data_IF_272110907703
#
_entry.id   IF_272110907703
#
_cell.length_a   1.000
_cell.length_b   1.000
_cell.length_c   1.000
_cell.angle_alpha   90.00
_cell.angle_beta   90.00
_cell.angle_gamma   90.00
#
_symmetry.space_group_name_H-M   'P 1'
#
loop_
_entity.id
_entity.type
_entity.pdbx_description
1 polymer ?
#
# COMPACT_ATOMS: atom_id res chain seq x y z
N UNK A 1 -20.22 -4.24 14.69
CA UNK A 1 -19.02 -5.50 13.87
C UNK A 1 -18.36 -5.16 15.24
N UNK A 2 -17.64 -6.12 15.66
CA UNK A 2 -17.06 -6.07 17.22
C UNK A 2 -15.35 -5.34 16.44
N UNK A 3 -15.08 -4.73 17.28
CA UNK A 3 -14.08 -4.22 17.27
C UNK A 3 -12.48 -5.31 16.74
N UNK A 4 -11.89 -5.05 15.71
CA UNK A 4 -10.79 -5.76 15.73
C UNK A 4 -9.16 -5.75 16.47
N UNK A 5 -8.67 -5.95 16.75
CA UNK A 5 -7.98 -6.38 17.95
C UNK A 5 -6.60 -6.61 17.15
N UNK A 6 -5.49 -6.21 17.43
CA UNK A 6 -4.28 -6.03 17.12
C UNK A 6 -4.14 -8.19 17.53
N UNK A 7 -3.09 -8.84 16.59
CA UNK A 7 -3.51 -10.20 16.69
C UNK A 7 -1.68 -10.37 16.48
N UNK A 8 -1.17 -11.55 17.58
CA UNK A 8 0.03 -11.82 16.66
C UNK A 8 -0.03 -13.00 15.84
N UNK A 9 0.77 -13.19 15.00
CA UNK A 9 1.12 -14.12 14.64
C UNK A 9 2.73 -14.65 14.53
N UNK A 10 2.69 -16.19 14.04
CA UNK A 10 3.66 -17.06 14.07
C UNK A 10 4.61 -16.79 12.76
N UNK A 11 5.87 -16.69 12.30
CA UNK A 11 6.42 -16.48 11.19
C UNK A 11 7.28 -17.74 10.73
N UNK A 12 7.82 -18.26 10.23
CA UNK A 12 9.07 -19.69 10.38
C UNK A 12 10.41 -18.67 9.89
N UNK A 13 10.55 -17.10 9.63
CA UNK A 13 11.17 -16.46 9.60
C UNK A 13 11.08 -15.02 10.37
N UNK A 14 10.33 -14.68 11.02
CA UNK A 14 10.12 -13.82 12.02
C UNK A 14 10.16 -14.05 13.25
N UNK A 15 9.60 -15.24 13.38
CA UNK A 15 9.25 -15.95 14.84
C UNK A 15 7.89 -15.41 15.18
N UNK A 16 7.18 -14.48 16.37
CA UNK A 16 6.51 -13.86 16.77
C UNK A 16 6.38 -12.28 16.76
N UNK A 17 5.20 -12.01 15.97
CA UNK A 17 5.23 -10.44 15.62
C UNK A 17 3.90 -10.21 15.58
N UNK A 18 3.48 -8.81 15.96
CA UNK A 18 1.90 -8.19 16.10
C UNK A 18 1.82 -7.19 14.97
N UNK A 19 0.13 -7.67 14.55
CA UNK A 19 -0.02 -6.56 13.40
C UNK A 19 -1.07 -6.15 13.95
N UNK A 20 -1.17 -4.99 13.45
CA UNK A 20 -2.20 -3.65 13.77
C UNK A 20 -3.82 -4.41 13.53
N UNK A 21 -4.40 -3.63 13.86
CA UNK A 21 -5.85 -4.25 13.96
C UNK A 21 -6.35 -3.56 12.66
N UNK A 22 -5.63 -2.48 12.08
CA UNK A 22 -6.32 -2.18 10.53
C UNK A 22 -5.96 -3.12 10.22
N UNK A 23 -4.80 -4.05 10.04
CA UNK A 23 -3.83 -5.19 9.16
C UNK A 23 -4.97 -6.28 9.45
N UNK A 24 -5.24 -6.90 10.75
CA UNK A 24 -5.91 -7.81 11.11
C UNK A 24 -7.61 -7.76 10.43
N UNK A 25 -7.63 -6.47 10.05
CA UNK A 25 -9.40 -6.68 9.65
C UNK A 25 -8.94 -6.93 8.00
N UNK A 26 -8.19 -6.25 7.08
CA UNK A 26 -7.71 -6.55 5.94
C UNK A 26 -7.19 -8.30 5.66
N UNK A 27 -6.40 -8.99 7.24
CA UNK A 27 -6.32 -10.19 6.43
C UNK A 27 -7.35 -10.70 6.83
N UNK A 28 -8.44 -10.55 7.50
CA UNK A 28 -9.67 -11.43 7.85
C UNK A 28 -10.84 -11.54 6.73
N UNK A 29 -10.34 -10.83 5.19
CA UNK A 29 -11.09 -10.32 4.24
C UNK A 29 -11.16 -11.75 3.12
N UNK A 30 -11.91 -12.36 2.25
CA UNK A 30 -11.90 -13.30 1.24
C UNK A 30 -10.74 -12.57 0.49
N UNK A 31 -10.48 -11.42 -0.13
CA UNK A 31 -9.09 -10.96 -0.81
C UNK A 31 -8.14 -11.09 -0.13
N UNK A 32 -7.53 -10.81 1.05
CA UNK A 32 -6.08 -11.54 1.28
C UNK A 32 -6.29 -12.73 1.62
N UNK A 33 -7.24 -13.80 2.38
CA UNK A 33 -7.29 -14.93 2.31
C UNK A 33 -6.94 -15.68 1.24
N UNK A 34 -6.97 -15.41 0.01
CA UNK A 34 -7.25 -16.21 -1.48
C UNK A 34 -5.66 -15.85 -1.82
N UNK A 35 -4.78 -15.12 -0.93
CA UNK A 35 -3.22 -15.13 -1.32
C UNK A 35 -2.84 -16.66 -0.57
N UNK A 36 -3.67 -17.31 0.33
CA UNK A 36 -3.02 -18.33 0.79
C UNK A 36 -2.69 -19.29 -0.57
N UNK A 37 -3.79 -19.49 -1.51
CA UNK A 37 -3.84 -20.34 -2.96
C UNK A 37 -3.01 -19.92 -3.77
N UNK A 38 -2.14 -18.51 -3.59
CA UNK A 38 -1.14 -18.16 -5.06
C UNK A 38 0.51 -18.10 -4.52
N UNK A 39 0.87 -19.07 -4.95
CA UNK A 39 2.60 -19.55 -4.91
C UNK A 39 2.94 -18.13 -5.13
N UNK A 40 4.07 -17.76 -3.62
CA UNK A 40 5.22 -16.62 -4.02
C UNK A 40 6.12 -16.63 -5.64
N UNK A 41 6.39 -17.74 -5.66
CA UNK A 41 7.29 -18.09 -7.10
C UNK A 41 6.64 -19.13 -8.23
N UNK A 42 5.27 -19.09 -8.19
CA UNK A 42 4.65 -19.68 -8.98
C UNK A 42 4.46 -21.18 -9.18
N UNK A 43 5.81 -21.53 -10.60
CA UNK A 43 5.63 -22.72 -11.16
C UNK A 43 7.17 -23.46 -10.68
N UNK A 44 8.02 -22.49 -10.18
CA UNK A 44 9.03 -22.93 -9.22
C UNK A 44 8.67 -24.03 -8.25
N UNK A 45 7.93 -24.04 -7.86
CA UNK A 45 7.10 -25.19 -6.52
C UNK A 45 7.57 -26.74 -7.76
N UNK A 46 7.30 -26.87 -8.65
CA UNK A 46 7.41 -28.10 -9.40
C UNK A 46 8.99 -28.24 -10.05
N UNK A 47 9.72 -27.69 -9.44
CA UNK A 47 11.14 -27.71 -9.59
C UNK A 47 11.67 -28.27 -7.89
N UNK A 48 11.14 -26.95 -7.31
CA UNK A 48 11.63 -27.02 -6.41
C UNK A 48 10.57 -27.50 -5.09
N UNK A 49 10.54 -28.64 -4.38
CA UNK A 49 9.12 -28.52 -3.36
C UNK A 49 9.18 -28.08 -2.08
N UNK A 50 10.39 -27.46 -1.77
CA UNK A 50 10.40 -26.62 -0.85
C UNK A 50 10.01 -25.05 -1.02
N UNK A 51 10.22 -24.73 -2.40
CA UNK A 51 9.05 -23.49 -3.08
C UNK A 51 7.72 -23.36 -2.77
N UNK A 52 7.24 -23.92 -1.41
CA UNK A 52 5.77 -24.04 -1.48
C UNK A 52 5.07 -22.62 -0.84
N UNK A 53 5.81 -21.96 -0.01
CA UNK A 53 5.53 -20.75 0.78
C UNK A 53 4.29 -19.82 -0.93
N UNK A 54 3.17 -19.43 -0.03
CA UNK A 54 2.28 -18.79 -0.80
C UNK A 54 2.97 -17.17 -0.16
N UNK A 55 2.07 -15.96 -1.02
CA UNK A 55 2.05 -14.74 -1.02
C UNK A 55 1.27 -14.23 0.40
N UNK A 56 0.40 -15.12 0.89
CA UNK A 56 -0.23 -14.43 2.00
C UNK A 56 1.08 -13.96 3.35
N UNK A 57 1.82 -15.11 3.79
CA UNK A 57 2.88 -15.48 4.42
C UNK A 57 4.17 -14.09 4.22
N UNK A 58 4.30 -14.40 3.17
CA UNK A 58 5.03 -12.74 2.56
C UNK A 58 4.44 -11.15 2.76
N UNK A 59 3.18 -11.50 2.23
CA UNK A 59 2.67 -10.27 2.81
C UNK A 59 3.02 -9.41 4.32
N UNK A 60 2.42 -10.59 5.21
CA UNK A 60 2.78 -10.69 6.82
C UNK A 60 4.23 -10.32 7.24
N UNK A 61 4.97 -10.92 6.56
CA UNK A 61 6.39 -10.34 6.77
C UNK A 61 6.84 -8.89 6.37
N UNK A 62 6.78 -8.74 5.32
CA UNK A 62 6.98 -7.31 4.57
C UNK A 62 6.22 -6.36 5.41
N UNK A 63 4.90 -6.87 5.86
CA UNK A 63 4.14 -5.74 6.91
C UNK A 63 4.66 -5.46 8.25
N UNK A 64 5.32 -6.63 8.79
CA UNK A 64 6.03 -6.44 9.76
C UNK A 64 7.76 -5.98 9.34
N UNK A 65 8.10 -6.47 8.73
CA UNK A 65 9.46 -5.35 8.39
C UNK A 65 9.40 -3.68 8.12
N UNK A 66 8.54 -3.68 7.33
CA UNK A 66 8.21 -2.12 7.14
C UNK A 66 8.00 -1.57 8.47
N UNK A 67 7.03 -1.97 9.18
CA UNK A 67 6.75 -1.08 11.05
C UNK A 67 8.11 -1.21 11.42
N UNK A 68 8.98 -2.59 11.85
CA UNK A 68 9.78 -2.67 12.24
C UNK A 68 10.79 -1.71 11.77
N UNK A 69 10.92 -1.03 10.77
CA UNK A 69 12.10 -0.35 10.02
C UNK A 69 11.85 0.92 10.23
N UNK A 70 10.44 1.18 10.00
CA UNK A 70 9.91 2.62 10.38
C UNK A 70 10.02 2.85 11.71
N UNK A 71 10.15 2.00 12.66
CA UNK A 71 9.84 2.47 14.18
C UNK A 71 11.66 2.69 14.59
N UNK A 72 12.56 1.81 14.02
CA UNK A 72 13.99 1.80 14.10
C UNK A 72 14.53 3.48 13.83
N UNK A 73 14.03 3.40 12.52
CA UNK A 73 14.57 4.90 12.13
C UNK A 73 13.88 5.90 12.65
N UNK A 74 12.90 6.15 12.84
CA UNK A 74 12.46 7.26 14.03
C UNK A 74 12.67 7.05 15.48
N UNK A 75 13.04 6.40 15.81
CA UNK A 75 13.66 6.25 16.98
C UNK A 75 14.85 6.55 17.29
N UNK A 76 15.52 6.21 16.38
CA UNK A 76 17.34 7.00 15.69
C UNK A 76 16.76 8.95 14.98
N UNK A 77 16.37 9.23 14.78
CA UNK A 77 16.24 10.60 14.28
C UNK A 77 15.87 11.70 15.62
N UNK A 78 14.99 11.00 16.40
CA UNK A 78 14.41 11.27 17.78
C UNK A 78 15.21 11.70 19.15
N UNK A 79 15.41 12.99 19.22
CA UNK A 79 16.35 12.87 20.73
C UNK A 79 15.40 12.80 21.84
N UNK A 80 14.58 12.81 21.81
CA UNK A 80 13.55 12.56 22.95
C UNK A 80 13.05 10.56 22.83
N UNK A 81 13.18 10.32 21.98
CA UNK A 81 13.05 8.66 22.24
C UNK A 81 11.48 8.46 21.87
N UNK A 82 10.81 9.26 21.64
CA UNK A 82 9.47 9.07 21.81
C UNK A 82 8.75 9.41 20.17
N UNK A 83 8.15 8.41 20.03
CA UNK A 83 7.27 8.60 19.03
C UNK A 83 5.98 9.12 19.06
N UNK A 84 5.16 10.08 18.03
CA UNK A 84 4.20 11.34 18.01
C UNK A 84 3.09 9.96 17.45
N UNK A 85 1.90 11.21 17.58
CA UNK A 85 0.74 10.63 17.10
C UNK A 85 0.98 10.00 15.48
N UNK A 86 1.42 11.21 14.87
CA UNK A 86 1.20 11.32 13.77
C UNK A 86 2.60 9.93 12.98
N UNK A 87 3.25 9.77 13.70
CA UNK A 87 5.07 8.85 13.59
C UNK A 87 3.81 7.38 13.88
N UNK A 88 3.41 7.63 14.58
CA UNK A 88 2.56 6.11 14.86
C UNK A 88 1.73 5.71 13.49
N UNK A 89 0.91 6.49 13.03
CA UNK A 89 0.07 6.73 11.85
C UNK A 89 0.64 6.46 10.50
N UNK A 90 1.38 7.16 10.27
CA UNK A 90 2.75 6.59 9.34
C UNK A 90 2.98 5.30 9.24
N UNK A 91 3.09 4.91 10.80
CA UNK A 91 3.95 3.41 10.60
C UNK A 91 3.13 2.48 10.25
N UNK A 92 1.72 2.89 10.90
CA UNK A 92 0.52 1.87 10.72
C UNK A 92 -0.05 1.94 9.03
N UNK A 93 0.10 3.10 8.46
CA UNK A 93 -0.02 3.27 6.93
C UNK A 93 0.89 2.67 5.93
N UNK A 94 2.42 2.64 6.74
CA UNK A 94 3.30 1.90 5.73
C UNK A 94 2.73 0.08 6.32
N UNK A 95 2.60 -0.05 7.25
CA UNK A 95 2.44 -1.73 7.64
C UNK A 95 1.17 -2.33 6.67
N UNK A 96 0.31 -1.00 6.65
CA UNK A 96 -0.90 -1.42 5.61
C UNK A 96 -0.70 -1.74 4.24
N UNK A 97 0.40 -0.35 4.11
CA UNK A 97 0.69 -0.73 2.75
C UNK A 97 1.26 -1.70 2.27
N UNK A 98 2.13 -1.76 3.09
CA UNK A 98 2.87 -3.34 2.97
C UNK A 98 2.47 -4.69 3.08
N UNK A 99 1.30 -4.84 4.08
CA UNK A 99 0.24 -6.40 3.54
C UNK A 99 -0.26 -6.20 2.66
N UNK A 100 -0.85 -4.79 1.61
CA UNK A 100 -1.81 -4.96 0.78
C UNK A 100 -0.72 -5.01 -0.34
N UNK A 101 0.64 -4.81 -0.52
CA UNK A 101 0.98 -4.69 -1.82
C UNK A 101 0.77 -5.45 -3.37
N UNK A 102 0.83 -6.71 -2.46
CA UNK A 102 0.42 -8.19 -3.41
C UNK A 102 -0.84 -8.74 -3.50
N UNK A 103 -1.79 -7.78 -3.22
CA UNK A 103 -2.97 -8.33 -3.47
C UNK A 103 -3.23 -8.37 -4.89
N UNK A 104 -2.62 -7.72 -5.67
CA UNK A 104 -3.14 -8.15 -7.35
C UNK A 104 -2.45 -9.04 -8.42
N UNK A 105 -1.88 -10.21 -7.46
CA UNK A 105 -1.02 -10.91 -8.05
C UNK A 105 -2.54 -12.24 -8.63
N UNK A 106 -1.83 -12.37 -9.86
CA UNK A 106 -2.52 -13.88 -10.32
C UNK A 106 -2.45 -14.92 -10.20
N UNK A 107 -3.03 -15.87 -10.47
CA UNK A 107 -2.44 -17.27 -10.86
C UNK A 107 -1.32 -17.74 -10.77
N UNK A 108 -0.41 -17.95 -10.48
CA UNK A 108 1.22 -18.05 -10.51
C UNK A 108 2.04 -17.00 -11.01
N UNK A 109 1.66 -16.09 -10.44
CA UNK A 109 2.41 -14.99 -10.19
C UNK A 109 2.69 -14.18 -11.24
N UNK A 110 4.17 -13.56 -11.47
CA UNK A 110 4.56 -13.48 -12.79
C UNK A 110 4.65 -14.05 -14.03
N UNK A 111 3.77 -15.09 -13.89
CA UNK A 111 3.98 -15.87 -15.30
C UNK A 111 2.61 -15.37 -16.00
N UNK A 112 1.55 -15.40 -14.80
CA UNK A 112 0.73 -14.86 -15.39
C UNK A 112 0.78 -13.06 -16.12
N UNK A 113 1.40 -12.55 -15.22
CA UNK A 113 1.20 -11.22 -16.06
C UNK A 113 2.01 -11.30 -17.27
N UNK A 114 3.31 -11.73 -17.33
CA UNK A 114 4.59 -11.75 -18.15
C UNK A 114 4.25 -12.92 -19.41
N UNK A 115 3.61 -14.07 -18.93
CA UNK A 115 3.14 -14.96 -20.11
C UNK A 115 1.91 -15.23 -20.56
N UNK A 116 1.18 -15.40 -19.52
CA UNK A 116 0.00 -16.02 -19.68
C UNK A 116 -1.35 -14.98 -20.61
N UNK A 117 -1.29 -13.60 -19.80
CA UNK A 117 -1.94 -12.51 -20.77
C UNK A 117 -1.50 -11.84 -22.08
N UNK A 118 -0.44 -11.76 -22.48
CA UNK A 118 0.49 -11.56 -23.60
C UNK A 118 -0.21 -12.46 -24.97
N UNK A 119 -0.27 -14.09 -23.98
CA UNK A 119 -1.10 -14.85 -25.51
C UNK A 119 -2.14 -14.84 -25.63
N UNK A 120 -2.76 -14.57 -24.45
CA UNK A 120 -4.52 -15.00 -24.29
C UNK A 120 -5.14 -13.40 -24.86
N UNK A 121 -5.10 -12.17 -24.20
CA UNK A 121 -4.73 -11.04 -24.35
C UNK A 121 -4.43 -10.26 -25.58
N UNK A 122 -3.19 -10.70 -26.30
CA UNK A 122 -1.98 -9.92 -27.05
C UNK A 122 -1.55 -8.98 -26.19
N UNK A 123 -0.09 -8.20 -26.68
CA UNK A 123 1.00 -7.51 -26.13
C UNK A 123 0.44 -6.64 -25.64
N UNK A 124 -0.71 -5.77 -26.50
CA UNK A 124 -0.77 -4.30 -26.32
C UNK A 124 -2.11 -4.20 -25.08
N UNK A 125 -2.79 -5.69 -24.94
CA UNK A 125 -3.81 -4.89 -23.95
C UNK A 125 -2.86 -5.69 -22.77
N UNK A 126 -2.31 -7.01 -22.65
CA UNK A 126 -1.61 -7.81 -21.61
C UNK A 126 -0.73 -6.12 -21.13
N UNK A 127 -0.03 -5.40 -21.63
CA UNK A 127 0.84 -4.47 -21.38
C UNK A 127 0.20 -3.89 -20.61
N UNK A 128 -1.33 -3.26 -20.47
CA UNK A 128 -2.00 -2.28 -19.74
C UNK A 128 -2.63 -2.93 -18.30
N UNK A 129 -2.03 -4.09 -17.82
CA UNK A 129 -2.50 -4.97 -16.65
C UNK A 129 -0.84 -5.10 -15.95
N UNK A 130 -0.72 -4.48 -14.74
CA UNK A 130 0.08 -5.01 -13.57
C UNK A 130 -0.51 -5.35 -12.46
N UNK A 131 0.18 -6.09 -11.75
CA UNK A 131 -0.45 -6.37 -10.34
C UNK A 131 -0.52 -5.33 -9.46
N UNK A 132 0.50 -4.54 -9.65
CA UNK A 132 0.75 -3.25 -8.55
C UNK A 132 -0.58 -2.28 -8.86
N UNK A 133 -0.97 -2.09 -9.56
CA UNK A 133 -2.89 -1.23 -10.45
C UNK A 133 -3.63 -2.01 -9.66
N UNK A 134 -3.55 -3.49 -10.16
CA UNK A 134 -4.53 -4.40 -9.46
C UNK A 134 -4.63 -4.73 -7.91
N UNK A 135 -3.75 -4.45 -6.95
CA UNK A 135 -3.49 -4.56 -5.25
C UNK A 135 -4.08 -2.73 -4.89
N UNK A 136 -4.45 -1.81 -5.57
CA UNK A 136 -5.12 -0.79 -5.22
C UNK A 136 -6.38 -0.85 -5.66
N UNK A 137 -6.95 -1.55 -6.82
CA UNK A 137 -8.30 -2.03 -6.96
C UNK A 137 -8.88 -2.98 -6.00
N UNK A 138 -8.15 -3.92 -5.72
CA UNK A 138 -8.87 -5.27 -5.05
C UNK A 138 -8.75 -4.44 -3.61
N UNK A 139 -7.67 -4.05 -2.69
CA UNK A 139 -7.72 -2.75 -1.75
C UNK A 139 -8.38 -2.17 -1.90
N UNK A 140 -9.05 -1.15 -2.64
CA UNK A 140 -10.63 -0.77 -2.64
C UNK A 140 -11.88 -1.51 -2.33
N UNK A 141 -11.68 -2.28 -3.30
CA UNK A 141 -13.36 -3.73 -3.43
C UNK A 141 -13.35 -4.68 -1.80
N UNK A 142 -11.69 -4.60 -1.64
CA UNK A 142 -11.71 -5.11 -0.08
C UNK A 142 -12.81 -4.69 1.00
N UNK A 143 -12.57 -2.98 0.92
CA UNK A 143 -12.82 -2.06 2.07
C UNK A 143 -13.90 -2.22 1.86
N UNK A 144 -14.60 -1.14 0.42
CA UNK A 144 -15.56 -1.06 0.53
C UNK A 144 -16.57 -2.55 0.33
N UNK A 145 -16.62 -3.77 -0.29
CA UNK A 145 -17.32 -4.99 0.03
C UNK A 145 -17.34 -5.82 1.41
N UNK A 146 -16.53 -5.19 2.17
CA UNK A 146 -16.91 -6.28 3.66
C UNK A 146 -17.18 -5.14 4.19
N UNK A 147 -17.23 -3.82 3.93
CA UNK A 147 -17.61 -2.88 5.03
C UNK A 147 -16.66 -2.50 6.01
N UNK A 148 -15.47 -2.45 5.31
CA UNK A 148 -14.39 -2.52 6.98
C UNK A 148 -14.53 -0.57 7.31
N UNK A 149 -14.73 -0.99 8.65
CA UNK A 149 -14.11 0.05 9.59
C UNK A 149 -12.89 -0.38 9.70
N UNK A 150 -11.57 0.73 9.51
CA UNK A 150 -10.14 0.62 9.43
C UNK A 150 -9.50 1.56 10.73
N UNK A 151 -10.63 1.34 11.53
CA UNK A 151 -10.33 3.08 12.82
C UNK A 151 -9.71 4.23 11.99
N UNK A 152 -9.62 4.67 13.13
CA UNK A 152 -9.86 6.82 13.72
C UNK A 152 -8.29 6.92 12.31
N UNK A 153 -8.40 6.93 11.25
CA UNK A 153 -7.37 7.41 10.10
C UNK A 153 -7.06 6.87 9.14
N UNK A 154 -8.25 5.60 8.98
CA UNK A 154 -7.98 5.25 7.77
C UNK A 154 -9.66 4.64 7.09
N UNK A 155 -10.49 5.10 8.34
CA UNK A 155 -12.25 5.66 7.67
C UNK A 155 -12.44 6.45 6.65
N UNK A 156 -11.58 6.10 5.48
CA UNK A 156 -11.59 7.12 4.43
C UNK A 156 -11.27 7.03 3.05
N UNK A 157 -11.55 7.50 1.58
CA UNK A 157 -10.97 7.88 0.47
C UNK A 157 -9.78 7.84 0.24
N UNK A 158 -9.37 9.40 1.56
CA UNK A 158 -8.17 10.09 1.35
C UNK A 158 -7.25 9.39 2.27
N UNK A 159 -7.79 8.99 3.09
CA UNK A 159 -6.30 7.98 4.23
C UNK A 159 -5.76 6.28 2.91
N UNK A 160 -6.70 6.08 2.46
CA UNK A 160 -6.55 5.04 1.51
C UNK A 160 -5.55 5.42 0.60
N UNK A 161 -5.86 6.66 0.42
CA UNK A 161 -4.82 7.84 -1.13
C UNK A 161 -2.89 7.39 -0.23
N UNK A 162 -2.83 7.59 1.03
CA UNK A 162 -1.36 7.54 0.91
C UNK A 162 -1.63 6.07 0.99
N UNK A 163 -2.14 4.97 1.92
CA UNK A 163 -1.61 3.66 1.71
C UNK A 163 -1.19 3.41 0.17
N UNK A 164 -1.77 3.55 -0.75
CA UNK A 164 -1.72 3.36 -2.46
C UNK A 164 -0.43 4.01 -2.73
N UNK A 165 0.02 5.23 -2.45
CA UNK A 165 0.74 6.08 -3.03
C UNK A 165 2.10 5.19 -2.29
N UNK A 166 2.39 4.98 -0.89
CA UNK A 166 3.27 4.23 -0.52
C UNK A 166 3.49 2.97 -1.46
N UNK A 167 2.04 2.08 -1.45
CA UNK A 167 2.30 1.01 -2.56
C UNK A 167 3.01 1.08 -3.66
N UNK A 168 2.86 2.38 -4.41
CA UNK A 168 3.06 2.94 -5.84
C UNK A 168 4.66 3.45 -5.63
N UNK A 169 5.26 3.56 -3.89
CA UNK A 169 6.39 4.35 -4.14
C UNK A 169 6.57 5.56 -4.70
N UNK A 170 5.44 6.16 -4.93
CA UNK A 170 5.29 7.89 -5.37
C UNK A 170 3.81 8.50 -5.41
N UNK A 171 4.20 9.62 -5.31
CA UNK A 171 3.07 10.56 -4.81
C UNK A 171 1.89 10.28 -6.38
N UNK A 172 0.44 10.30 -6.13
CA UNK A 172 -0.54 10.29 -7.12
C UNK A 172 -0.10 11.85 -8.03
N UNK A 173 0.44 12.37 -7.66
CA UNK A 173 0.47 14.20 -8.08
C UNK A 173 2.21 13.68 -9.12
N UNK A 174 3.08 12.88 -9.14
CA UNK A 174 4.15 12.80 -9.73
C UNK A 174 4.13 12.08 -10.89
N UNK A 175 2.55 11.58 -11.20
CA UNK A 175 2.65 11.00 -12.57
C UNK A 175 2.50 11.67 -13.50
N UNK A 176 2.52 11.40 -15.01
CA UNK A 176 1.96 12.45 -16.23
C UNK A 176 0.87 12.35 -15.79
N UNK A 177 0.04 13.79 -16.10
CA UNK A 177 -0.93 13.79 -16.18
C UNK A 177 -2.16 13.17 -17.23
N UNK A 178 -2.52 12.58 -16.84
CA UNK A 178 -3.56 12.03 -17.77
C UNK A 178 -5.28 13.10 -18.09
N UNK A 179 -4.02 14.04 -19.12
CA UNK A 179 -5.19 15.09 -19.79
C UNK A 179 -4.96 13.93 -20.67
N UNK A 180 -6.36 13.50 -20.87
CA UNK A 180 -6.98 12.90 -22.15
C UNK A 180 -7.62 14.46 -22.58
N UNK A 181 -7.62 14.51 -23.93
CA UNK A 181 -7.69 15.71 -24.74
C UNK A 181 -9.47 15.44 -25.49
N UNK A 182 -10.34 16.22 -24.97
CA UNK A 182 -11.38 16.25 -26.15
C UNK A 182 -12.94 16.66 -25.41
N UNK A 183 -12.66 17.86 -25.49
CA UNK A 183 -14.09 19.00 -25.82
C UNK A 183 -14.89 20.05 -25.63
N UNK A 184 -14.93 21.14 -26.18
CA UNK A 184 -14.60 22.36 -26.38
C UNK A 184 -15.59 23.57 -26.02
N UNK A 185 -15.41 24.72 -25.13
CA UNK A 185 -15.79 25.93 -25.38
C UNK A 185 -16.73 26.37 -24.51
N UNK A 186 -16.38 27.18 -23.76
CA UNK A 186 -17.29 27.85 -22.83
C UNK A 186 -16.56 29.36 -22.02
N UNK A 187 -16.34 30.44 -22.82
CA UNK A 187 -15.80 31.36 -22.41
C UNK A 187 -16.58 32.10 -21.06
N UNK A 188 -15.98 32.60 -20.28
CA UNK A 188 -17.06 33.27 -19.12
C UNK A 188 -15.70 34.32 -18.55
N UNK A 189 -16.24 35.29 -18.26
CA UNK A 189 -15.17 36.85 -17.99
C UNK A 189 -15.41 37.60 -16.77
N UNK A 190 -14.40 37.81 -16.16
CA UNK A 190 -14.73 39.26 -14.85
C UNK A 190 -14.66 38.06 -13.41
N UNK A 191 -13.72 38.66 -12.27
CA UNK A 191 -14.73 38.86 -11.03
C UNK A 191 -13.50 38.91 -10.08
N UNK A 192 -12.36 39.72 -9.66
CA UNK A 192 -12.05 40.83 -8.76
C UNK A 192 -11.83 39.80 -7.56
N UNK A 193 -10.43 40.26 -6.99
CA UNK A 193 -9.73 40.11 -5.21
C UNK A 193 -10.69 40.10 -4.52
N UNK A 194 -10.32 39.15 -3.27
CA UNK A 194 -11.05 39.56 -2.30
C UNK A 194 -9.95 39.04 -0.90
N UNK A 195 -8.69 39.95 -0.30
CA UNK A 195 -7.68 39.30 0.42
C UNK A 195 -8.58 39.18 1.91
N UNK A 196 -8.62 38.00 2.39
CA UNK A 196 -9.09 37.50 3.88
C UNK A 196 -8.22 36.75 4.74
N UNK A 197 -7.13 37.41 5.76
CA UNK A 197 -6.54 36.81 6.50
C UNK A 197 -7.28 35.83 7.68
N UNK A 198 -7.25 34.72 7.09
CA UNK A 198 -7.44 33.59 8.38
C UNK A 198 -6.59 33.03 8.94
N UNK A 199 -6.20 33.06 10.37
CA UNK A 199 -5.37 32.23 10.63
C UNK A 199 -5.51 30.99 11.02
N UNK A 200 -5.10 29.67 10.11
CA UNK A 200 -5.28 28.60 10.29
C UNK A 200 -4.21 27.66 11.15
N UNK A 201 -4.74 27.37 12.28
CA UNK A 201 -3.99 26.51 13.32
C UNK A 201 -3.60 25.00 12.19
N UNK A 202 -2.69 25.14 11.66
CA UNK A 202 -2.36 24.14 10.95
C UNK A 202 -1.93 22.88 11.58
N UNK A 203 -3.30 21.88 11.72
CA UNK A 203 -2.85 20.76 11.56
C UNK A 203 -1.43 20.09 11.12
N UNK A 204 -0.95 19.08 11.81
CA UNK A 204 0.45 18.24 10.94
C UNK A 204 -0.45 17.87 10.01
N UNK A 205 0.27 18.23 8.38
CA UNK A 205 -0.08 17.62 7.49
C UNK A 205 -0.45 16.09 7.31
N UNK A 206 -1.17 15.46 6.64
CA UNK A 206 -1.12 14.28 6.59
C UNK A 206 -0.13 14.13 5.30
N UNK A 207 0.37 12.45 5.34
CA UNK A 207 2.01 12.52 4.77
C UNK A 207 1.71 11.93 3.29
N UNK A 208 1.23 13.11 2.58
CA UNK A 208 1.87 13.26 0.98
C UNK A 208 2.72 14.60 1.18
N UNK A 209 2.88 15.42 1.86
CA UNK A 209 2.94 16.62 1.59
C UNK A 209 3.94 17.57 2.27
N UNK A 210 4.61 16.29 3.42
CA UNK A 210 5.74 16.41 4.60
C UNK A 210 6.97 15.79 3.54
N UNK A 211 8.07 17.10 3.11
CA UNK A 211 9.04 16.96 2.38
C UNK A 211 10.12 15.95 3.54
N UNK A 212 9.40 15.95 4.96
CA UNK A 212 10.89 15.13 5.76
C UNK A 212 10.03 13.70 6.11
N UNK A 213 9.06 13.35 5.63
CA UNK A 213 8.62 12.34 5.89
C UNK A 213 8.60 10.98 4.63
N UNK A 214 9.12 11.64 3.29
CA UNK A 214 9.83 10.94 2.15
C UNK A 214 10.64 9.36 2.42
N UNK A 215 11.42 9.29 2.96
CA UNK A 215 12.06 8.43 3.35
C UNK A 215 10.83 7.23 3.65
N UNK A 216 10.01 7.35 3.79
CA UNK A 216 8.64 6.11 3.79
C UNK A 216 8.57 5.18 2.39
N UNK A 217 8.56 5.86 1.34
CA UNK A 217 8.45 5.85 0.12
C UNK A 217 9.46 4.37 -0.16
N UNK A 218 10.60 4.74 0.54
CA UNK A 218 12.12 3.93 0.63
C UNK A 218 11.74 2.65 1.56
N UNK A 219 11.09 2.57 2.19
CA UNK A 219 10.78 1.28 2.56
C UNK A 219 9.97 0.14 2.39
N UNK A 220 8.84 0.89 1.44
CA UNK A 220 8.24 -0.53 0.73
C UNK A 220 8.71 -0.74 -0.58
N UNK A 221 8.79 0.57 -1.39
CA UNK A 221 8.47 0.49 -3.00
C UNK A 221 10.22 1.45 -3.56
N UNK A 222 11.01 1.33 -3.24
CA UNK A 222 12.34 1.95 -3.38
C UNK A 222 12.44 1.83 -4.74
N UNK A 223 11.67 3.32 -5.57
CA UNK A 223 12.40 3.52 -7.15
C UNK A 223 13.42 3.84 -7.26
N UNK A 224 14.33 3.98 -6.38
CA UNK A 224 15.80 4.54 -6.71
C UNK A 224 16.59 3.69 -7.04
N UNK A 225 16.97 2.42 -5.98
CA UNK A 225 17.82 1.55 -5.66
C UNK A 225 17.34 0.27 -5.65
N UNK A 226 15.94 0.04 -5.40
CA UNK A 226 15.23 -1.15 -4.95
C UNK A 226 15.91 -2.05 -3.78
N UNK A 227 16.32 -1.12 -2.66
CA UNK A 227 16.86 -1.26 -1.45
C UNK A 227 15.20 -1.17 -0.78
N UNK A 228 14.32 -2.28 -0.52
CA UNK A 228 13.06 -1.89 0.20
C UNK A 228 13.04 -3.41 0.78
N UNK A 229 11.95 -3.55 2.19
CA UNK A 229 11.36 -4.94 2.67
C UNK A 229 10.75 -5.63 1.96
N UNK A 230 10.43 -5.59 0.40
CA UNK A 230 9.79 -6.43 0.39
C UNK A 230 10.56 -7.77 -0.51
N UNK A 231 12.05 -6.70 -0.77
CA UNK A 231 12.82 -8.50 -1.46
C UNK A 231 13.80 -9.21 -0.05
#
# INVERSE_FOLDING_TARGET
MTATRAKTFNCPVHGHFDLPAECVAIIDTPEFQRLRELKQLGLTYYVYPGASHGRFEHSLGVAHLAGSWAQHLLGSFRSDGNLHREDRHSVRALELAALCHDLGHGPFSHVFENELLPRVLGESAAATWHHEDMSERILDHCVDANSLDLGPGFSGRKELGLVKDLMRGSLAQDGPDDASPGAPGGTGMFGSQGAGGGGGHGGPALLPKDPEKRWLFDILANKTNGIDCDK
#
